data_IF_242319659258
#
_entry.id   IF_242319659258
#
_cell.length_a   1.000
_cell.length_b   1.000
_cell.length_c   1.000
_cell.angle_alpha   90.00
_cell.angle_beta   90.00
_cell.angle_gamma   90.00
#
_symmetry.space_group_name_H-M   'P 1'
#
loop_
_entity.id
_entity.type
_entity.pdbx_description
1 polymer ?
#
# COMPACT_ATOMS: atom_id res chain seq x y z
N UNK A 1 -20.01 5.56 -3.10
CA UNK A 1 -19.57 5.36 -4.63
C UNK A 1 -19.57 3.63 -4.77
N UNK A 2 -21.02 3.00 -4.86
CA UNK A 2 -21.22 1.52 -4.54
C UNK A 2 -20.01 1.00 -5.67
N UNK A 3 -19.63 1.58 -6.92
CA UNK A 3 -18.87 0.98 -7.83
C UNK A 3 -17.17 1.05 -6.94
N UNK A 4 -16.53 1.71 -6.37
CA UNK A 4 -15.07 2.06 -6.22
C UNK A 4 -15.18 0.71 -4.74
N UNK A 5 -16.54 0.86 -4.18
CA UNK A 5 -16.43 -0.44 -2.69
C UNK A 5 -16.09 -1.31 -3.39
N UNK A 6 -16.90 -1.71 -4.52
CA UNK A 6 -16.98 -3.14 -5.72
C UNK A 6 -15.49 -3.66 -5.82
N UNK A 7 -14.88 -3.00 -6.45
CA UNK A 7 -13.03 -2.85 -7.30
C UNK A 7 -12.75 -3.09 -5.91
N UNK A 8 -12.72 -2.51 -4.53
CA UNK A 8 -12.01 -2.80 -3.52
C UNK A 8 -12.29 -4.19 -3.61
N UNK A 9 -13.25 -4.56 -2.98
CA UNK A 9 -13.79 -6.27 -2.65
C UNK A 9 -12.96 -6.96 -3.57
N UNK A 10 -13.09 -6.76 -4.89
CA UNK A 10 -12.48 -7.93 -5.72
C UNK A 10 -11.10 -7.59 -5.87
N UNK A 11 -10.62 -6.49 -5.57
CA UNK A 11 -9.03 -6.82 -5.02
C UNK A 11 -8.64 -7.29 -3.93
N UNK A 12 -9.36 -7.14 -2.81
CA UNK A 12 -9.15 -7.75 -1.64
C UNK A 12 -9.29 -9.63 -1.78
N UNK A 13 -10.61 -10.05 -2.90
CA UNK A 13 -10.89 -11.55 -3.08
C UNK A 13 -9.46 -11.87 -3.78
N UNK A 14 -8.89 -10.78 -4.72
CA UNK A 14 -8.47 -11.55 -5.48
C UNK A 14 -7.07 -11.95 -5.00
N UNK A 15 -6.79 -10.75 -3.92
CA UNK A 15 -5.57 -10.64 -3.43
C UNK A 15 -5.71 -12.20 -2.52
N UNK A 16 -6.87 -12.58 -1.88
CA UNK A 16 -6.91 -13.51 -0.57
C UNK A 16 -6.08 -14.68 -1.76
N UNK A 17 -6.48 -15.70 -3.01
CA UNK A 17 -6.24 -15.95 -3.63
C UNK A 17 -4.80 -15.92 -4.02
N UNK A 18 -4.16 -15.10 -4.26
CA UNK A 18 -2.93 -14.87 -4.48
C UNK A 18 -1.94 -15.16 -3.50
N UNK A 19 -2.33 -14.97 -2.44
CA UNK A 19 -2.05 -15.14 -1.15
C UNK A 19 -1.50 -16.59 -1.04
N UNK A 20 -2.88 -17.51 -1.20
CA UNK A 20 -2.85 -18.62 -1.13
C UNK A 20 -1.65 -19.49 -2.41
N UNK A 21 -1.63 -18.86 -3.45
CA UNK A 21 -0.53 -19.51 -3.75
C UNK A 21 0.42 -19.23 -3.35
N UNK A 22 0.97 -18.00 -3.01
CA UNK A 22 2.42 -17.45 -3.05
C UNK A 22 2.72 -18.09 -1.31
N UNK A 23 2.22 -18.31 -0.49
CA UNK A 23 2.47 -18.42 0.59
C UNK A 23 2.88 -17.87 1.50
N UNK A 24 2.67 -18.08 3.27
CA UNK A 24 2.86 -16.74 4.02
C UNK A 24 4.28 -16.59 4.54
N UNK A 25 5.77 -17.13 4.19
CA UNK A 25 6.46 -16.41 4.22
C UNK A 25 6.76 -15.52 3.02
N UNK A 26 6.33 -15.83 1.91
CA UNK A 26 7.11 -14.46 0.84
C UNK A 26 5.34 -13.08 1.26
N UNK A 27 4.81 -13.91 1.52
CA UNK A 27 3.58 -12.46 1.96
C UNK A 27 4.00 -11.68 3.34
N UNK A 28 4.66 -12.57 4.18
CA UNK A 28 5.02 -11.81 5.49
C UNK A 28 6.12 -11.02 4.97
N UNK A 29 7.08 -11.20 4.17
CA UNK A 29 7.76 -10.55 4.22
C UNK A 29 7.75 -9.71 3.46
N UNK A 30 6.93 -9.34 2.43
CA UNK A 30 6.15 -8.62 1.59
C UNK A 30 5.48 -7.20 2.26
N UNK A 31 4.68 -7.78 3.40
CA UNK A 31 4.34 -7.04 4.30
C UNK A 31 5.42 -6.59 4.91
N UNK A 32 6.39 -6.62 5.61
CA UNK A 32 7.10 -6.36 6.65
C UNK A 32 7.95 -5.00 5.69
N UNK A 33 8.54 -5.34 3.87
CA UNK A 33 8.71 -4.48 3.12
C UNK A 33 8.03 -3.39 3.13
N UNK A 34 6.74 -3.54 2.98
CA UNK A 34 5.79 -2.80 2.81
C UNK A 34 5.50 -1.83 4.11
N UNK A 35 5.25 -2.13 5.26
CA UNK A 35 5.53 -1.33 6.74
C UNK A 35 7.00 -0.76 6.68
N UNK A 36 8.35 -0.90 6.06
CA UNK A 36 9.30 0.06 6.50
C UNK A 36 9.25 0.97 4.86
N UNK A 37 8.35 0.71 3.88
CA UNK A 37 8.71 0.95 2.66
C UNK A 37 7.80 2.46 2.31
N UNK A 38 6.62 2.69 4.25
CA UNK A 38 5.93 3.41 3.94
C UNK A 38 6.49 4.63 4.61
N UNK A 39 6.82 4.68 5.63
CA UNK A 39 7.67 5.94 6.22
C UNK A 39 8.65 6.96 5.51
N UNK A 40 9.27 5.47 4.96
CA UNK A 40 10.52 5.99 4.40
C UNK A 40 10.20 6.80 2.92
N UNK A 41 9.19 6.60 2.04
CA UNK A 41 9.06 6.75 1.08
C UNK A 41 8.26 8.22 1.56
N UNK A 42 7.11 8.05 2.47
CA UNK A 42 6.67 9.67 3.54
C UNK A 42 7.98 10.55 3.72
N UNK A 43 9.41 9.97 4.19
CA UNK A 43 10.32 10.98 4.30
C UNK A 43 10.88 11.38 2.96
N UNK A 44 11.34 10.68 2.13
CA UNK A 44 12.57 10.79 0.86
C UNK A 44 11.45 11.54 -0.82
N UNK A 45 9.82 11.38 -0.42
CA UNK A 45 9.16 11.50 -2.01
C UNK A 45 9.16 13.10 -2.65
N UNK A 46 10.12 13.66 -1.60
CA UNK A 46 10.19 15.55 -1.87
C UNK A 46 11.21 15.37 -3.27
N UNK A 47 12.30 14.28 -2.66
CA UNK A 47 13.37 14.59 -3.58
C UNK A 47 12.89 14.10 -4.99
N UNK A 48 12.06 12.77 -5.19
CA UNK A 48 11.72 12.84 -6.21
C UNK A 48 10.35 13.72 -7.11
N UNK A 49 9.79 14.00 -6.25
CA UNK A 49 8.86 15.19 -6.89
C UNK A 49 9.59 16.38 -7.32
N UNK A 50 10.54 16.77 -6.84
CA UNK A 50 11.29 17.67 -7.41
C UNK A 50 12.38 17.07 -8.77
N UNK A 51 12.64 16.23 -9.06
CA UNK A 51 12.60 15.67 -10.80
C UNK A 51 12.06 15.71 -11.50
N UNK A 52 10.93 15.62 -10.81
CA UNK A 52 9.59 15.30 -11.92
C UNK A 52 8.95 16.28 -11.88
N UNK A 53 9.36 17.84 -11.49
CA UNK A 53 8.92 19.24 -11.69
C UNK A 53 8.50 19.38 -13.15
N UNK A 54 9.05 18.67 -13.98
CA UNK A 54 8.17 19.06 -15.57
C UNK A 54 6.53 18.63 -15.70
N UNK A 55 6.42 17.94 -14.40
CA UNK A 55 4.89 17.45 -14.81
C UNK A 55 4.08 18.77 -14.86
N UNK A 56 2.72 18.68 -14.61
CA UNK A 56 1.59 19.97 -14.60
C UNK A 56 1.39 19.72 -13.43
N UNK A 57 1.82 20.69 -12.13
CA UNK A 57 1.16 21.12 -11.16
C UNK A 57 1.94 19.83 -9.96
N UNK A 58 1.71 20.78 -8.64
CA UNK A 58 2.43 20.54 -8.07
C UNK A 58 1.55 19.42 -7.34
N UNK A 59 0.56 18.81 -7.39
CA UNK A 59 -0.23 17.65 -6.96
C UNK A 59 0.20 16.34 -7.59
N UNK A 60 0.83 16.45 -9.30
CA UNK A 60 0.92 15.21 -9.93
C UNK A 60 2.38 14.99 -9.60
N UNK A 61 3.28 15.68 -9.62
CA UNK A 61 4.74 15.59 -8.96
C UNK A 61 4.90 15.11 -7.54
N UNK A 62 4.43 15.47 -6.56
CA UNK A 62 4.33 14.83 -5.06
C UNK A 62 3.56 13.44 -4.99
N UNK A 63 2.24 13.17 -6.24
CA UNK A 63 1.67 12.28 -5.94
C UNK A 63 2.52 10.74 -6.69
N UNK A 64 2.84 11.49 -7.97
CA UNK A 64 3.87 10.25 -8.34
C UNK A 64 5.16 10.18 -7.74
N UNK A 65 5.88 11.03 -7.23
CA UNK A 65 6.90 11.01 -6.50
C UNK A 65 6.96 10.20 -5.12
N UNK A 66 5.48 10.65 -4.31
CA UNK A 66 5.26 9.36 -3.62
C UNK A 66 5.60 8.12 -3.92
N UNK A 67 5.00 7.55 -4.90
CA UNK A 67 4.34 6.23 -5.38
C UNK A 67 6.15 5.42 -5.89
N UNK A 68 6.74 6.41 -6.61
CA UNK A 68 8.33 6.05 -7.49
C UNK A 68 8.86 6.08 -6.08
N UNK A 69 9.17 6.79 -4.93
CA UNK A 69 9.47 6.40 -4.12
C UNK A 69 9.46 5.07 -3.13
N UNK A 70 7.60 4.97 -2.84
CA UNK A 70 7.89 3.88 -2.32
C UNK A 70 7.89 2.38 -2.87
N UNK A 71 7.98 2.71 -4.58
CA UNK A 71 8.41 1.63 -5.77
C UNK A 71 9.85 1.05 -5.17
N UNK A 72 11.10 2.61 -5.30
CA UNK A 72 12.30 1.77 -5.01
C UNK A 72 12.73 1.49 -4.10
N UNK A 73 11.88 2.23 -2.81
CA UNK A 73 12.39 1.77 -1.27
C UNK A 73 12.30 0.71 -1.71
N UNK A 74 11.09 -0.27 -2.03
CA UNK A 74 10.34 -1.44 -1.96
C UNK A 74 10.94 -2.63 -2.51
N UNK A 75 11.93 -2.11 -3.74
CA UNK A 75 12.24 -3.14 -4.49
C UNK A 75 13.73 -3.12 -3.77
N UNK A 76 14.60 -2.55 -3.70
CA UNK A 76 16.03 -2.36 -2.33
C UNK A 76 15.34 -2.96 -1.16
N UNK A 77 14.71 -3.05 -0.42
CA UNK A 77 13.97 -3.65 0.57
C UNK A 77 13.79 -4.92 -0.09
N UNK A 78 12.92 -5.58 -0.80
CA UNK A 78 12.87 -6.86 -0.82
C UNK A 78 14.26 -7.60 -1.47
N UNK A 79 15.43 -6.65 -2.26
CA UNK A 79 16.43 -7.49 -2.06
C UNK A 79 17.18 -7.84 -1.04
N UNK A 80 16.55 -6.85 -0.22
CA UNK A 80 17.54 -7.35 1.39
C UNK A 80 16.80 -8.37 2.10
N UNK A 81 15.74 -8.67 1.30
CA UNK A 81 14.58 -9.20 2.41
C UNK A 81 14.45 -11.30 1.27
N UNK A 82 15.77 -11.10 0.40
CA UNK A 82 15.33 -12.38 -0.63
C UNK A 82 16.53 -13.43 0.50
N UNK A 83 16.91 -12.98 0.63
CA UNK A 83 18.12 -13.68 1.66
C UNK A 83 17.66 -14.44 2.90
N UNK A 84 17.19 -14.06 3.83
CA UNK A 84 16.53 -14.31 4.94
C UNK A 84 15.09 -14.95 4.56
N UNK A 85 14.18 -14.52 3.49
CA UNK A 85 12.87 -15.36 2.64
C UNK A 85 13.39 -16.42 2.70
N UNK A 86 14.34 -17.07 1.73
CA UNK A 86 15.31 -18.14 0.86
C UNK A 86 15.34 -19.61 2.39
N UNK A 87 15.82 -18.85 3.60
CA UNK A 87 16.26 -19.60 4.11
C UNK A 87 15.33 -19.86 4.65
N UNK A 88 14.09 -19.25 5.42
CA UNK A 88 12.64 -19.78 6.08
C UNK A 88 11.93 -20.12 5.37
N UNK A 89 11.77 -20.13 4.09
CA UNK A 89 10.88 -21.05 3.26
C UNK A 89 11.57 -22.15 2.79
N UNK A 90 12.93 -22.59 3.17
CA UNK A 90 13.04 -24.24 3.51
C UNK A 90 12.87 -24.94 4.16
N UNK A 91 13.13 -24.17 5.47
CA UNK A 91 12.56 -24.50 6.74
C UNK A 91 11.23 -25.13 7.11
N UNK A 92 10.17 -24.19 6.68
CA UNK A 92 8.66 -24.24 6.40
C UNK A 92 7.98 -25.65 5.39
N UNK A 93 7.26 -26.19 5.99
CA UNK A 93 6.50 -27.35 5.34
C UNK A 93 5.54 -26.67 4.24
N UNK A 94 5.30 -26.82 3.32
CA UNK A 94 4.19 -26.14 2.17
C UNK A 94 2.77 -26.97 2.85
N UNK A 95 2.42 -27.02 3.96
CA UNK A 95 1.09 -27.24 4.13
C UNK A 95 -0.45 -26.50 3.96
N UNK A 96 -0.91 -26.79 4.13
CA UNK A 96 -2.91 -25.84 3.99
C UNK A 96 -2.47 -24.60 4.79
N UNK A 97 -2.01 -24.90 6.13
CA UNK A 97 -1.84 -23.60 7.46
C UNK A 97 -1.15 -22.71 6.69
N UNK A 98 -0.33 -22.93 6.05
CA UNK A 98 0.82 -21.96 5.20
C UNK A 98 0.69 -21.30 3.70
N UNK A 99 -0.51 -21.98 3.44
CA UNK A 99 -1.46 -21.64 2.38
C UNK A 99 -2.58 -20.22 2.60
N UNK A 100 -3.16 -20.78 3.84
CA UNK A 100 -4.17 -19.83 4.20
C UNK A 100 -3.73 -18.69 4.92
N UNK A 101 -2.22 -18.88 6.13
CA UNK A 101 -1.68 -17.67 6.29
C UNK A 101 -0.81 -16.49 5.20
N UNK A 102 -0.79 -16.86 4.12
CA UNK A 102 -0.57 -16.62 2.72
C UNK A 102 -1.56 -15.64 1.96
N UNK A 103 -2.70 -16.20 2.38
CA UNK A 103 -4.00 -15.62 2.01
C UNK A 103 -3.94 -14.28 2.67
N UNK A 104 -4.79 -14.72 3.82
CA UNK A 104 -4.80 -13.25 4.99
C UNK A 104 -3.26 -12.17 5.17
N UNK A 105 -2.56 -13.05 5.34
CA UNK A 105 -1.20 -11.74 4.99
C UNK A 105 -1.61 -11.02 3.52
N UNK A 106 -1.80 -11.24 2.61
CA UNK A 106 -1.65 -10.79 1.27
C UNK A 106 -2.95 -9.85 1.38
N UNK A 107 -4.00 -10.39 1.73
CA UNK A 107 -4.97 -9.31 2.02
C UNK A 107 -5.18 -8.13 2.76
N UNK A 108 -4.16 -8.46 3.84
CA UNK A 108 -3.74 -7.19 4.56
C UNK A 108 -3.03 -6.27 3.66
N UNK A 109 -1.35 -6.82 3.13
CA UNK A 109 -0.86 -6.56 2.56
C UNK A 109 -1.36 -5.40 1.36
N UNK A 110 -2.41 -5.85 1.09
CA UNK A 110 -3.38 -5.48 -0.34
C UNK A 110 -3.89 -4.16 0.13
N UNK A 111 -4.71 -4.54 1.42
CA UNK A 111 -5.50 -3.39 2.29
C UNK A 111 -4.76 -2.22 2.72
N UNK A 112 -3.76 -2.34 3.06
CA UNK A 112 -2.69 -1.47 3.78
C UNK A 112 -2.05 -0.58 2.08
N UNK A 113 -1.98 -1.20 1.16
CA UNK A 113 -1.69 -0.51 -0.19
C UNK A 113 -2.42 0.20 -0.61
N UNK A 114 -4.28 -0.31 -0.27
CA UNK A 114 -5.33 0.37 -0.30
C UNK A 114 -5.37 1.80 0.13
N UNK A 115 -5.46 1.74 1.51
CA UNK A 115 -5.04 2.28 2.36
C UNK A 115 -3.84 3.91 2.24
N UNK A 116 -2.37 2.94 2.32
CA UNK A 116 -2.23 4.15 1.40
C UNK A 116 -2.46 4.79 0.32
N UNK A 117 -2.84 3.99 -0.93
CA UNK A 117 -3.28 5.07 -2.19
C UNK A 117 -4.63 5.66 -1.95
N UNK A 118 -5.71 5.63 -1.00
CA UNK A 118 -6.71 6.37 -0.66
C UNK A 118 -5.68 7.79 0.23
N UNK A 119 -4.67 7.86 0.95
CA UNK A 119 -4.47 8.80 1.69
C UNK A 119 -3.31 9.87 0.70
N UNK A 120 -2.70 9.36 0.14
CA UNK A 120 -1.82 9.90 -1.23
C UNK A 120 -2.62 10.36 -1.79
N UNK A 121 -4.01 9.56 -2.58
CA UNK A 121 -4.89 10.01 -3.40
C UNK A 121 -5.67 11.34 -2.65
N UNK A 122 -5.72 11.61 -1.36
CA UNK A 122 -6.82 12.91 -1.11
C UNK A 122 -5.79 13.31 -0.38
N UNK A 123 -4.44 13.75 -0.17
CA UNK A 123 -3.30 14.57 0.14
C UNK A 123 -2.99 15.42 -1.00
N UNK A 124 -2.63 14.27 -2.22
CA UNK A 124 -2.60 15.25 -3.89
C UNK A 124 -3.87 14.74 -4.89
N UNK A 125 -4.59 15.68 -4.67
CA UNK A 125 -6.09 14.86 -5.92
C UNK A 125 -5.25 15.38 -7.06
N UNK A 126 -5.11 14.68 -8.08
CA UNK A 126 -4.51 14.77 -9.04
C UNK A 126 -6.46 14.69 -10.28
N UNK A 127 -7.22 13.82 -9.74
CA UNK A 127 -8.33 14.23 -10.56
C UNK A 127 -9.57 13.93 -9.36
N UNK A 128 -10.63 15.12 -9.60
CA UNK A 128 -11.54 15.78 -9.13
C UNK A 128 -12.21 14.48 -8.73
N UNK A 129 -12.63 13.79 -10.02
CA UNK A 129 -13.74 12.42 -10.06
C UNK A 129 -13.21 11.02 -9.54
N UNK A 130 -12.23 10.97 -9.22
CA UNK A 130 -11.61 10.07 -8.89
C UNK A 130 -11.40 10.35 -7.00
N UNK A 131 -11.21 11.40 -6.84
CA UNK A 131 -11.41 11.86 -5.60
C UNK A 131 -12.65 11.49 -4.75
N UNK A 132 -13.80 11.89 -5.35
CA UNK A 132 -14.82 11.62 -4.83
C UNK A 132 -15.19 10.75 -5.23
N UNK A 133 -14.99 9.68 -5.78
CA UNK A 133 -14.79 7.95 -5.90
C UNK A 133 -14.67 7.25 -4.46
N UNK A 134 -13.11 7.52 -4.33
CA UNK A 134 -12.65 7.49 -3.12
C UNK A 134 -13.10 7.98 -1.73
N UNK A 135 -13.27 8.94 -1.70
CA UNK A 135 -13.96 9.73 -0.61
C UNK A 135 -15.15 9.18 -0.27
N UNK A 136 -16.13 8.83 -1.56
CA UNK A 136 -17.50 8.27 -1.50
C UNK A 136 -17.86 6.84 -1.05
N UNK A 137 -16.33 5.93 -0.75
CA UNK A 137 -16.19 4.49 -0.65
C UNK A 137 -16.27 4.05 1.16
N UNK A 138 -17.52 3.62 1.31
CA UNK A 138 -17.29 2.85 3.15
C UNK A 138 -16.67 2.23 3.21
N UNK A 139 -16.36 1.31 2.39
CA UNK A 139 -15.00 -0.13 1.91
C UNK A 139 -13.51 0.91 1.83
N UNK A 140 -13.09 1.42 1.33
CA UNK A 140 -12.14 2.51 1.87
C UNK A 140 -11.69 3.14 3.00
N UNK A 141 -12.66 3.55 3.74
CA UNK A 141 -12.99 4.48 4.77
C UNK A 141 -13.25 3.71 5.88
N UNK A 142 -13.68 2.54 5.99
CA UNK A 142 -13.26 1.10 7.19
C UNK A 142 -12.07 0.91 6.48
N UNK A 143 -11.24 0.60 5.89
CA UNK A 143 -10.33 0.55 5.97
C UNK A 143 -9.28 1.40 6.13
N UNK A 144 -9.09 2.27 6.08
CA UNK A 144 -8.59 3.69 6.42
C UNK A 144 -8.56 3.65 7.98
N UNK A 145 -9.64 3.70 8.28
CA UNK A 145 -10.09 3.66 10.23
C UNK A 145 -9.80 2.11 10.67
N UNK A 146 -9.23 1.03 10.04
CA UNK A 146 -8.94 -0.08 10.91
C UNK A 146 -7.45 -0.08 10.59
N UNK A 147 -6.72 0.71 9.59
CA UNK A 147 -5.31 0.83 9.26
C UNK A 147 -5.17 2.35 9.77
N UNK A 148 -5.65 3.09 10.94
CA UNK A 148 -5.36 4.07 11.19
C UNK A 148 -3.93 4.70 11.51
N UNK A 149 -3.45 3.23 12.50
CA UNK A 149 -1.60 3.42 12.49
C UNK A 149 -0.86 3.73 11.04
N UNK A 150 -1.31 3.65 9.75
CA UNK A 150 -0.38 4.44 8.79
C UNK A 150 -0.35 5.92 8.58
N UNK A 151 -1.53 6.24 8.90
CA UNK A 151 -1.23 7.95 9.35
C UNK A 151 -0.28 8.50 9.76
N UNK A 152 -0.52 7.52 10.95
CA UNK A 152 0.77 7.75 11.68
C UNK A 152 2.16 7.67 11.32
N UNK A 153 2.24 6.65 10.35
CA UNK A 153 3.88 6.43 9.66
C UNK A 153 4.07 7.39 8.48
N UNK A 154 3.16 7.92 8.32
CA UNK A 154 3.00 9.24 7.21
C UNK A 154 3.22 10.60 7.82
N UNK A 155 3.68 11.22 6.93
CA UNK A 155 4.10 12.60 6.92
C UNK A 155 2.79 13.74 7.55
N UNK A 156 2.45 14.42 7.98
CA UNK A 156 1.08 15.44 8.46
C UNK A 156 0.25 15.58 7.57
N UNK A 157 0.93 15.89 6.42
CA UNK A 157 0.31 16.28 4.63
C UNK A 157 -0.56 15.38 4.42
N UNK A 158 -0.13 14.11 5.29
CA UNK A 158 -1.37 13.04 4.36
C UNK A 158 -1.88 12.48 5.43
N UNK A 159 -1.62 13.23 6.88
CA UNK A 159 -2.40 13.01 8.25
C UNK A 159 -3.97 14.33 7.80
N UNK A 160 -3.30 14.99 7.68
CA UNK A 160 -5.08 16.05 7.29
C UNK A 160 -6.03 15.54 6.57
N UNK A 161 -5.11 14.59 5.05
CA UNK A 161 -6.39 13.88 4.42
C UNK A 161 -7.13 12.67 5.06
N UNK A 162 -7.08 12.71 5.90
CA UNK A 162 -7.66 11.71 6.42
C UNK A 162 -8.58 11.83 7.17
N UNK A 163 -9.24 12.92 7.08
CA UNK A 163 -10.02 14.12 8.21
C UNK A 163 -11.08 13.99 7.16
N UNK A 164 -10.83 13.73 5.69
CA UNK A 164 -11.91 14.68 4.43
C UNK A 164 -12.38 12.72 4.16
N UNK A 165 -12.18 11.56 4.81
CA UNK A 165 -12.85 10.65 4.35
C UNK A 165 -14.22 10.47 5.06
#
# INVERSE_FOLDING_TARGET
>A
MIWVSIIAVIILILSFFGGLKEGAVKQFFNLVVLLIAIPLAGFSYRLLAALLSFLPGENWENFFGFFIALALISVILHFIALLPRRIIQKIWKRGLFFRLLGGVLNVIHASLFLVVFTLVLLAYPIFDWLERWVAGSSVLASLVEIFGFVQSMLPQVFQSAAMTV
#
